data_IF_939764602028
#
_entry.id   IF_939764602028
#
_cell.length_a   1.000
_cell.length_b   1.000
_cell.length_c   1.000
_cell.angle_alpha   90.00
_cell.angle_beta   90.00
_cell.angle_gamma   90.00
#
_symmetry.space_group_name_H-M   'P 1'
#
loop_
_entity.id
_entity.type
_entity.pdbx_description
1 polymer ?
#
# COMPACT_ATOMS: atom_id res chain seq x y z
N UNK A 1 18.49 -12.32 -6.64
CA UNK A 1 19.52 -13.25 -7.41
C UNK A 1 19.11 -13.05 -8.74
N UNK A 2 19.82 -12.83 -9.53
CA UNK A 2 19.80 -12.81 -11.08
C UNK A 2 20.06 -14.13 -11.68
N UNK A 3 18.89 -14.58 -12.70
CA UNK A 3 18.77 -15.79 -13.63
C UNK A 3 20.34 -15.88 -13.69
N UNK A 4 21.25 -17.15 -13.44
CA UNK A 4 21.92 -17.82 -14.76
C UNK A 4 21.94 -18.81 -15.43
N UNK A 5 23.03 -18.55 -16.19
CA UNK A 5 23.14 -20.17 -17.46
C UNK A 5 22.36 -21.32 -17.19
N UNK A 6 22.50 -21.79 -16.05
CA UNK A 6 22.26 -23.15 -15.70
C UNK A 6 20.37 -22.86 -15.38
N UNK A 7 20.36 -21.80 -14.77
CA UNK A 7 18.46 -21.46 -14.55
C UNK A 7 18.23 -21.55 -15.80
N UNK A 8 18.86 -20.64 -16.51
CA UNK A 8 18.07 -20.61 -17.94
C UNK A 8 17.56 -22.20 -18.57
N UNK A 9 19.12 -23.03 -18.54
CA UNK A 9 18.46 -24.27 -19.17
C UNK A 9 17.68 -25.09 -18.09
N UNK A 10 17.46 -24.93 -16.96
CA UNK A 10 16.54 -25.61 -16.13
C UNK A 10 15.01 -25.11 -16.36
N UNK A 11 14.88 -23.62 -17.01
CA UNK A 11 13.44 -23.26 -17.14
C UNK A 11 13.38 -23.92 -18.65
N UNK A 12 14.38 -24.17 -19.63
CA UNK A 12 13.83 -24.53 -21.05
C UNK A 12 13.81 -25.80 -21.11
N UNK A 13 14.33 -26.70 -20.14
CA UNK A 13 13.52 -28.45 -19.58
C UNK A 13 12.76 -27.86 -19.22
N UNK A 14 12.19 -27.04 -18.26
CA UNK A 14 10.72 -27.18 -17.82
C UNK A 14 9.84 -27.04 -19.37
N UNK A 15 9.93 -25.87 -19.90
CA UNK A 15 9.50 -26.00 -21.27
C UNK A 15 9.16 -26.80 -21.80
N UNK A 16 10.52 -27.47 -22.34
CA UNK A 16 10.66 -28.65 -23.36
C UNK A 16 9.24 -29.64 -22.66
N UNK A 17 9.14 -30.14 -21.64
CA UNK A 17 7.87 -31.30 -20.98
C UNK A 17 6.69 -30.37 -21.37
N UNK A 18 6.26 -29.45 -22.07
CA UNK A 18 5.08 -29.64 -22.58
C UNK A 18 5.13 -29.20 -23.96
N UNK A 19 5.95 -27.82 -24.51
CA UNK A 19 5.86 -28.07 -25.56
C UNK A 19 6.86 -28.32 -26.92
N UNK A 20 7.75 -29.66 -26.12
CA UNK A 20 8.20 -30.17 -27.05
C UNK A 20 9.66 -29.51 -27.74
N UNK A 21 9.66 -28.48 -27.45
CA UNK A 21 10.49 -28.24 -28.12
C UNK A 21 11.97 -28.93 -27.70
N UNK A 22 12.83 -28.97 -28.91
CA UNK A 22 14.31 -29.38 -28.70
C UNK A 22 15.51 -28.03 -27.87
N UNK A 23 15.89 -27.99 -27.31
CA UNK A 23 16.84 -27.50 -26.19
C UNK A 23 17.78 -27.42 -26.99
N UNK A 24 18.73 -26.36 -27.40
CA UNK A 24 20.57 -26.80 -28.08
C UNK A 24 20.80 -25.59 -27.23
N UNK A 25 22.15 -25.59 -27.55
CA UNK A 25 23.06 -24.12 -26.95
C UNK A 25 22.82 -22.87 -27.41
N UNK A 26 22.45 -22.89 -28.37
CA UNK A 26 21.53 -21.44 -29.51
C UNK A 26 20.82 -20.93 -28.26
N UNK A 27 19.51 -21.96 -28.18
CA UNK A 27 18.16 -21.68 -27.38
C UNK A 27 18.51 -21.21 -26.01
N UNK A 28 19.97 -22.02 -25.27
CA UNK A 28 20.02 -21.11 -23.80
C UNK A 28 20.33 -19.69 -24.10
N UNK A 29 21.68 -19.49 -25.15
CA UNK A 29 21.71 -18.14 -25.35
C UNK A 29 21.15 -17.26 -25.84
N UNK A 30 20.14 -17.46 -26.66
CA UNK A 30 18.99 -17.09 -26.90
C UNK A 30 18.03 -16.30 -25.80
N UNK A 31 18.26 -17.19 -24.94
CA UNK A 31 16.89 -17.38 -23.86
C UNK A 31 17.50 -16.13 -23.01
N UNK A 32 18.77 -16.65 -22.40
CA UNK A 32 19.66 -15.64 -21.74
C UNK A 32 20.01 -14.32 -21.74
N UNK A 33 19.90 -13.78 -23.48
CA UNK A 33 19.90 -12.35 -23.59
C UNK A 33 18.61 -11.87 -23.73
N UNK A 34 17.44 -12.35 -23.97
CA UNK A 34 16.00 -11.78 -23.86
C UNK A 34 15.36 -12.03 -22.94
N UNK A 35 15.79 -12.49 -21.74
CA UNK A 35 14.87 -12.75 -20.14
C UNK A 35 15.71 -11.28 -19.64
N UNK A 36 14.48 -10.62 -18.67
CA UNK A 36 15.20 -9.62 -18.13
C UNK A 36 16.30 -10.03 -17.07
N UNK A 37 17.13 -8.59 -17.05
CA UNK A 37 18.47 -8.89 -15.90
C UNK A 37 18.27 -9.12 -14.26
N UNK A 38 17.06 -8.62 -14.13
CA UNK A 38 16.82 -8.44 -12.60
C UNK A 38 15.55 -9.53 -11.97
N UNK A 39 15.39 -10.17 -13.39
CA UNK A 39 14.61 -11.80 -13.08
C UNK A 39 15.06 -12.94 -12.15
N UNK A 40 14.45 -13.52 -11.08
CA UNK A 40 15.67 -14.28 -10.22
C UNK A 40 14.49 -15.95 -10.96
N UNK A 41 15.16 -16.96 -10.50
CA UNK A 41 14.82 -18.31 -10.59
C UNK A 41 13.44 -18.04 -10.25
N UNK A 42 12.99 -18.61 -9.06
CA UNK A 42 12.14 -18.09 -8.44
C UNK A 42 10.76 -17.67 -9.36
N UNK A 43 10.76 -16.62 -9.71
CA UNK A 43 9.27 -15.47 -10.29
C UNK A 43 9.79 -16.33 -11.75
N UNK A 44 10.61 -16.58 -12.39
CA UNK A 44 10.96 -16.89 -14.01
C UNK A 44 9.81 -18.89 -13.87
N UNK A 45 10.17 -19.50 -13.08
CA UNK A 45 9.26 -20.66 -12.63
C UNK A 45 7.79 -20.39 -12.55
N UNK A 46 7.46 -19.21 -11.74
CA UNK A 46 6.07 -18.65 -11.42
C UNK A 46 5.56 -17.90 -12.68
N UNK A 47 6.18 -17.29 -13.27
CA UNK A 47 5.57 -16.90 -14.44
C UNK A 47 5.69 -18.03 -15.60
N UNK A 48 6.36 -19.18 -15.55
CA UNK A 48 6.36 -19.86 -17.05
C UNK A 48 4.97 -21.08 -16.48
N UNK A 49 4.80 -21.50 -15.01
CA UNK A 49 3.74 -22.24 -14.62
C UNK A 49 2.29 -21.32 -14.80
N UNK A 50 2.28 -19.93 -14.56
CA UNK A 50 1.31 -19.21 -14.94
C UNK A 50 0.96 -18.90 -16.23
N UNK A 51 1.54 -19.07 -17.16
CA UNK A 51 1.75 -19.46 -18.20
C UNK A 51 0.51 -20.43 -19.05
N UNK A 52 1.00 -21.42 -18.77
CA UNK A 52 0.66 -22.78 -18.66
C UNK A 52 -0.38 -23.00 -18.36
N UNK A 53 -0.68 -22.27 -17.08
CA UNK A 53 -2.14 -22.59 -16.33
C UNK A 53 -3.61 -21.60 -17.20
N UNK A 54 -3.00 -20.47 -17.69
CA UNK A 54 -3.78 -19.76 -18.69
C UNK A 54 -3.43 -19.68 -20.09
N UNK A 55 -2.98 -20.16 -20.64
CA UNK A 55 -2.63 -20.30 -21.99
C UNK A 55 -1.98 -21.47 -22.24
N UNK A 56 -2.27 -22.02 -23.54
CA UNK A 56 -2.33 -23.08 -24.63
C UNK A 56 -1.11 -22.71 -25.78
N UNK A 57 -0.61 -21.69 -25.75
CA UNK A 57 0.80 -21.21 -26.46
C UNK A 57 2.02 -21.47 -26.39
N UNK A 58 2.53 -22.12 -27.38
CA UNK A 58 3.76 -22.20 -26.80
C UNK A 58 4.33 -21.05 -26.36
N UNK A 59 5.41 -20.88 -25.67
CA UNK A 59 6.14 -20.21 -24.15
C UNK A 59 7.56 -19.19 -24.97
N UNK A 60 7.57 -18.35 -24.82
CA UNK A 60 8.75 -17.30 -25.14
C UNK A 60 9.59 -16.73 -23.92
N UNK A 61 10.42 -16.13 -24.29
CA UNK A 61 10.96 -14.81 -23.28
C UNK A 61 10.50 -14.11 -22.85
N UNK A 62 9.43 -13.37 -23.75
CA UNK A 62 8.52 -12.31 -23.97
C UNK A 62 7.34 -12.51 -23.00
N UNK A 63 6.66 -13.99 -22.95
CA UNK A 63 5.73 -14.14 -22.56
C UNK A 63 6.28 -14.47 -20.85
N UNK A 64 7.46 -14.68 -20.54
CA UNK A 64 8.21 -14.84 -19.15
C UNK A 64 8.33 -13.46 -18.68
N UNK A 65 8.52 -12.65 -19.51
CA UNK A 65 9.26 -10.83 -19.21
C UNK A 65 7.64 -10.68 -18.55
N UNK A 66 7.00 -10.72 -19.81
CA UNK A 66 5.37 -9.74 -19.30
C UNK A 66 4.75 -10.08 -17.83
N UNK A 67 4.77 -11.74 -17.64
CA UNK A 67 4.17 -12.33 -16.49
C UNK A 67 5.14 -11.94 -15.33
N UNK A 68 6.41 -12.02 -15.29
CA UNK A 68 6.97 -11.52 -14.36
C UNK A 68 6.72 -10.51 -13.79
N UNK A 69 6.84 -9.24 -14.77
CA UNK A 69 6.09 -8.01 -14.97
C UNK A 69 4.62 -7.71 -13.44
N UNK A 70 3.89 -8.20 -14.27
CA UNK A 70 2.47 -8.85 -13.32
C UNK A 70 2.42 -9.03 -12.16
N UNK A 71 2.93 -10.17 -12.18
CA UNK A 71 3.28 -11.50 -10.51
C UNK A 71 3.91 -9.64 -9.98
N UNK A 72 5.01 -9.32 -10.20
CA UNK A 72 5.41 -7.95 -9.59
C UNK A 72 4.33 -6.98 -9.34
N UNK A 73 4.12 -6.42 -10.17
CA UNK A 73 2.71 -5.67 -10.00
C UNK A 73 1.66 -5.94 -8.66
N UNK A 74 1.19 -6.93 -8.91
CA UNK A 74 0.03 -7.59 -8.17
C UNK A 74 0.36 -7.93 -6.94
N UNK A 75 1.88 -8.31 -6.72
CA UNK A 75 2.41 -8.33 -5.03
C UNK A 75 2.09 -7.00 -4.77
N UNK A 76 2.90 -6.01 -5.47
CA UNK A 76 3.36 -4.47 -4.68
C UNK A 76 1.86 -3.73 -4.54
N UNK A 77 0.72 -4.12 -5.58
CA UNK A 77 -0.73 -3.43 -5.24
C UNK A 77 -1.10 -4.48 -4.05
N UNK A 78 -1.25 -5.49 -4.05
CA UNK A 78 -1.77 -6.11 -2.67
C UNK A 78 -0.54 -5.67 -0.93
N UNK A 79 0.32 -5.41 -1.57
CA UNK A 79 1.13 -4.57 0.05
C UNK A 79 0.67 -3.38 0.24
N UNK A 80 0.49 -2.53 -1.32
CA UNK A 80 -0.43 -1.30 -0.78
C UNK A 80 -1.57 -1.16 -0.56
N UNK A 81 -2.47 -2.31 -0.96
CA UNK A 81 -3.60 -2.17 -0.27
C UNK A 81 -3.31 -2.80 1.06
N UNK A 82 -2.83 -3.62 1.66
CA UNK A 82 -2.83 -3.84 2.66
C UNK A 82 -2.49 -3.17 3.90
N UNK A 83 -1.38 -2.28 3.09
CA UNK A 83 -0.86 -0.98 3.98
C UNK A 83 -1.79 0.27 4.33
N UNK A 84 -3.19 0.85 3.20
CA UNK A 84 -3.77 1.34 3.07
C UNK A 84 -5.15 0.90 4.15
N UNK A 85 -5.12 -0.92 3.92
CA UNK A 85 -6.61 -1.15 5.05
C UNK A 85 -6.31 -1.18 6.32
N UNK A 86 -4.59 -1.45 6.42
CA UNK A 86 -4.25 -1.30 7.78
C UNK A 86 -4.10 -0.05 8.81
N UNK A 87 -3.56 1.33 7.45
CA UNK A 87 -3.97 2.40 7.72
C UNK A 87 -5.63 2.98 8.35
N UNK A 88 -6.29 2.38 7.23
CA UNK A 88 -7.82 2.59 7.68
C UNK A 88 -8.39 1.56 8.97
N UNK A 89 -7.91 0.87 9.97
CA UNK A 89 -8.15 0.18 10.81
C UNK A 89 -7.64 0.82 11.85
N UNK A 90 -6.83 1.79 11.68
CA UNK A 90 -6.58 2.81 12.98
C UNK A 90 -7.44 3.10 13.45
N UNK A 91 -7.91 3.34 14.43
CA UNK A 91 -8.93 3.47 15.38
C UNK A 91 -9.19 5.14 14.30
N UNK A 92 -10.62 5.07 13.99
CA UNK A 92 -11.42 6.10 13.60
C UNK A 92 -10.73 7.45 15.34
N UNK A 93 -10.17 8.64 14.87
CA UNK A 93 -10.28 9.30 16.00
C UNK A 93 -11.73 9.87 16.52
N UNK A 94 -11.76 9.25 17.60
CA UNK A 94 -13.21 10.17 17.97
C UNK A 94 -13.44 11.27 18.54
N UNK A 95 -12.76 12.25 18.11
CA UNK A 95 -12.28 13.79 18.62
C UNK A 95 -12.73 14.32 17.11
N UNK A 96 -12.99 13.64 16.16
CA UNK A 96 -13.08 14.06 15.00
C UNK A 96 -14.59 13.72 13.95
N UNK A 97 -15.23 12.82 15.20
CA UNK A 97 -16.34 12.50 14.49
C UNK A 97 -16.33 11.61 13.07
N UNK A 98 -15.27 10.36 13.45
CA UNK A 98 -14.53 9.62 12.22
C UNK A 98 -14.28 10.22 10.99
N UNK A 99 -14.25 11.27 10.88
CA UNK A 99 -13.23 11.91 9.92
C UNK A 99 -12.22 11.82 9.30
N UNK A 100 -12.06 11.14 8.12
CA UNK A 100 -10.34 11.21 7.83
C UNK A 100 -9.79 12.23 7.33
N UNK A 101 -9.70 13.14 8.17
CA UNK A 101 -8.76 14.13 8.09
C UNK A 101 -7.47 14.04 8.60
N UNK A 102 -6.48 13.86 7.18
CA UNK A 102 -5.28 13.36 7.34
C UNK A 102 -4.57 15.17 7.97
N UNK A 103 -3.39 15.30 9.14
CA UNK A 103 -3.08 16.20 9.73
C UNK A 103 -3.90 17.39 10.35
N UNK A 104 -5.17 16.72 11.06
CA UNK A 104 -5.37 17.29 12.56
C UNK A 104 -4.88 17.94 13.13
N UNK A 105 -3.85 17.45 13.49
CA UNK A 105 -2.62 17.60 14.18
C UNK A 105 -1.71 18.58 14.14
N UNK A 106 -1.45 19.81 14.86
CA UNK A 106 -0.66 20.42 13.82
C UNK A 106 -1.08 22.34 14.81
N UNK A 107 -0.27 23.84 14.35
CA UNK A 107 -0.17 24.54 15.02
C UNK A 107 -2.26 25.06 14.88
N UNK A 108 -2.30 25.43 15.88
CA UNK A 108 -4.05 25.81 16.21
C UNK A 108 -4.27 27.01 15.45
N UNK A 109 -5.59 26.99 14.62
CA UNK A 109 -6.18 27.90 13.50
C UNK A 109 -7.33 28.14 14.54
N UNK A 110 -6.77 29.16 15.66
CA UNK A 110 -7.55 30.09 16.17
C UNK A 110 -8.98 30.48 16.48
N UNK A 111 -9.24 31.17 14.81
CA UNK A 111 -10.49 31.54 14.37
C UNK A 111 -11.66 30.09 13.88
N UNK A 112 -10.50 28.95 14.48
CA UNK A 112 -11.72 27.87 14.57
C UNK A 112 -12.42 27.72 16.11
N UNK A 113 -11.58 27.88 16.81
CA UNK A 113 -11.83 27.96 18.41
C UNK A 113 -12.21 29.26 18.50
N UNK A 114 -12.71 30.47 18.36
CA UNK A 114 -13.97 30.85 18.11
C UNK A 114 -15.02 31.28 17.53
N UNK A 115 -15.77 29.87 17.20
CA UNK A 115 -16.91 29.11 16.60
C UNK A 115 -17.66 28.71 17.84
N UNK A 116 -18.45 29.68 18.15
CA UNK A 116 -19.49 29.71 19.30
C UNK A 116 -18.90 29.76 20.50
N UNK A 117 -17.29 30.88 20.65
CA UNK A 117 -17.10 30.51 22.01
C UNK A 117 -16.29 29.51 22.55
N UNK A 118 -16.03 28.71 21.67
CA UNK A 118 -15.39 27.19 22.11
C UNK A 118 -14.13 27.38 22.82
N UNK A 119 -13.25 28.44 22.11
CA UNK A 119 -11.64 28.92 23.03
C UNK A 119 -12.28 28.74 24.70
N UNK A 120 -13.27 29.44 25.48
CA UNK A 120 -13.93 30.17 26.41
C UNK A 120 -13.94 28.74 27.43
N UNK A 121 -14.70 27.64 27.08
CA UNK A 121 -14.72 26.67 27.45
C UNK A 121 -14.12 25.23 27.56
N UNK A 122 -13.95 24.37 28.76
CA UNK A 122 -13.59 23.99 29.25
C UNK A 122 -13.96 22.50 28.10
N UNK A 123 -12.76 22.14 27.85
CA UNK A 123 -13.44 20.71 26.65
C UNK A 123 -14.35 19.40 27.20
N UNK A 124 -15.27 18.69 27.09
CA UNK A 124 -15.62 17.89 27.55
C UNK A 124 -14.87 16.54 26.91
N UNK A 125 -14.01 16.41 26.07
CA UNK A 125 -13.62 15.39 25.53
C UNK A 125 -11.99 15.27 25.99
N UNK A 126 -11.73 16.46 25.24
CA UNK A 126 -9.40 16.28 25.87
C UNK A 126 -9.33 16.98 27.27
N UNK A 127 -10.44 17.27 27.95
CA UNK A 127 -10.13 18.67 29.46
C UNK A 127 -9.46 19.41 29.09
N UNK A 128 -9.28 19.78 28.19
CA UNK A 128 -8.17 20.98 27.97
C UNK A 128 -9.19 22.34 28.55
N UNK A 129 -7.91 23.61 29.35
CA UNK A 129 -9.23 24.41 30.06
C UNK A 129 -8.86 25.78 29.07
N UNK A 130 -9.92 26.71 29.48
CA UNK A 130 -10.42 27.86 28.64
C UNK A 130 -9.14 28.11 27.89
N UNK A 131 -8.59 29.00 26.59
CA UNK A 131 -7.52 29.82 26.37
C UNK A 131 -6.42 28.37 26.17
N UNK A 132 -6.58 27.31 25.93
CA UNK A 132 -5.81 26.70 25.75
C UNK A 132 -6.51 25.52 24.28
N UNK A 133 -5.60 25.19 23.16
CA UNK A 133 -5.99 24.20 22.09
C UNK A 133 -6.07 22.87 22.45
N UNK A 134 -7.21 22.23 22.18
CA UNK A 134 -7.46 20.88 22.15
C UNK A 134 -6.01 20.03 22.18
N UNK A 135 -6.28 19.39 22.70
CA UNK A 135 -5.33 17.72 22.20
C UNK A 135 -5.97 16.45 21.63
N UNK A 136 -4.81 16.00 21.14
CA UNK A 136 -4.99 14.58 20.89
C UNK A 136 -4.39 14.04 21.90
N UNK A 137 -5.50 13.21 22.44
CA UNK A 137 -5.34 11.95 23.58
C UNK A 137 -4.48 11.02 23.45
N UNK A 138 -4.30 10.72 22.38
CA UNK A 138 -2.90 9.61 21.63
C UNK A 138 -1.57 9.98 21.76
N UNK A 139 -1.66 11.25 21.22
CA UNK A 139 -0.01 11.52 21.15
C UNK A 139 0.17 13.16 21.76
N UNK A 140 -0.81 13.61 22.57
CA UNK A 140 -0.65 14.45 23.17
C UNK A 140 -0.33 15.91 22.40
N UNK A 141 -0.44 16.03 20.85
CA UNK A 141 -0.08 16.73 20.35
C UNK A 141 -1.45 18.01 19.97
N UNK A 142 -0.97 19.26 19.62
CA UNK A 142 -2.21 20.32 19.79
C UNK A 142 -2.83 19.95 18.30
N UNK A 143 -4.09 20.25 18.33
CA UNK A 143 -5.24 20.10 17.36
C UNK A 143 -5.10 21.82 16.80
N UNK A 144 -5.07 21.46 15.16
CA UNK A 144 -5.55 22.54 14.37
C UNK A 144 -7.48 23.23 14.79
N UNK A 145 -7.80 22.53 14.52
CA UNK A 145 -9.31 22.87 14.95
C UNK A 145 -9.88 21.98 16.26
N UNK A 146 -10.94 22.84 16.88
CA UNK A 146 -11.30 22.32 18.75
C UNK A 146 -11.98 20.71 18.29
N UNK A 147 -12.47 20.23 19.34
CA UNK A 147 -13.13 18.99 19.25
C UNK A 147 -14.02 19.46 19.18
N UNK A 148 -15.15 18.67 18.14
CA UNK A 148 -16.77 18.97 18.11
C UNK A 148 -17.49 18.85 19.22
N UNK A 149 -17.22 18.05 20.35
CA UNK A 149 -18.02 18.25 21.52
C UNK A 149 -17.57 19.74 22.54
N UNK A 150 -16.29 20.11 21.79
CA UNK A 150 -16.44 21.61 22.35
C UNK A 150 -17.04 22.54 21.63
N UNK A 151 -17.52 22.67 20.41
CA UNK A 151 -17.84 23.43 19.76
C UNK A 151 -19.45 23.41 19.79
N UNK A 152 -19.99 22.43 20.52
CA UNK A 152 -21.41 21.93 20.47
C UNK A 152 -21.99 23.14 21.57
N UNK A 153 -22.94 24.04 21.10
CA UNK A 153 -23.94 24.48 22.30
C UNK A 153 -24.77 23.88 23.32
N UNK A 154 -24.44 23.55 24.43
CA UNK A 154 -25.11 23.19 25.59
C UNK A 154 -26.62 23.41 25.44
N UNK A 155 -27.44 22.42 25.12
CA UNK A 155 -28.93 22.61 25.00
C UNK A 155 -29.15 23.12 26.24
N UNK A 156 -29.78 24.81 26.39
CA UNK A 156 -29.80 25.03 27.87
C UNK A 156 -29.82 26.75 27.64
N UNK A 157 -28.92 26.99 27.12
CA UNK A 157 -28.35 28.52 26.77
C UNK A 157 -29.35 29.20 25.61
N UNK A 158 -30.17 29.74 26.22
CA UNK A 158 -31.34 30.18 24.98
C UNK A 158 -32.28 31.35 27.03
#
# INVERSE_FOLDING_TARGET
>A
MTLTRNDVIDLLSAASSVDLRKVGEADVTGWGAMLRQDLDRDLAFEALRQHYATSSERIMPAHINTIAVSIRRDRAERERAAEVSAAARALPDAQLAGLPIGGADGNPVWAAYEVNDAISRECPTCKQPPECACVNPINDSARKIPCHARTRIPKGAA
#
